data_IF_474086829872
#
_entry.id   IF_474086829872
#
_cell.length_a   1.000
_cell.length_b   1.000
_cell.length_c   1.000
_cell.angle_alpha   90.00
_cell.angle_beta   90.00
_cell.angle_gamma   90.00
#
_symmetry.space_group_name_H-M   'P 1'
#
loop_
_entity.id
_entity.type
_entity.pdbx_description
1 polymer ?
#
# COMPACT_ATOMS: atom_id res chain seq x y z
N UNK A 1 16.05 -8.33 68.24
CA UNK A 1 15.15 -6.73 68.17
C UNK A 1 14.68 -7.38 66.50
N UNK A 2 13.53 -7.29 66.39
CA UNK A 2 12.81 -7.75 65.27
C UNK A 2 12.41 -6.35 64.68
N UNK A 3 12.99 -5.85 63.64
CA UNK A 3 12.70 -4.66 63.63
C UNK A 3 11.04 -4.88 62.48
N UNK A 4 9.90 -4.13 62.85
CA UNK A 4 8.88 -3.96 62.16
C UNK A 4 9.32 -3.22 60.86
N UNK A 5 9.53 -3.94 59.74
CA UNK A 5 9.55 -3.00 58.22
C UNK A 5 7.58 -2.45 58.57
N UNK A 6 7.49 -0.96 58.84
CA UNK A 6 6.46 -0.79 58.27
C UNK A 6 5.98 -0.70 57.11
N UNK A 7 4.51 -1.86 56.88
CA UNK A 7 4.20 -2.25 55.63
C UNK A 7 3.41 -0.82 55.59
N UNK A 8 4.24 -0.09 54.16
CA UNK A 8 3.20 1.45 54.59
C UNK A 8 2.06 0.95 53.23
N UNK A 9 0.74 1.18 53.39
CA UNK A 9 -0.66 0.95 52.88
C UNK A 9 -0.28 1.94 51.46
N UNK A 10 -1.06 0.96 49.86
CA UNK A 10 -0.96 2.51 49.35
C UNK A 10 -2.48 3.14 49.28
N UNK A 11 -2.24 4.02 48.70
CA UNK A 11 -3.70 5.02 49.29
C UNK A 11 -4.56 4.91 47.96
N UNK A 12 -6.02 5.28 48.34
CA UNK A 12 -6.91 5.31 46.90
C UNK A 12 -6.42 6.65 46.31
N UNK A 13 -5.81 7.49 47.14
CA UNK A 13 -5.77 8.70 46.04
C UNK A 13 -4.65 8.76 45.55
N UNK A 14 -3.86 8.01 46.02
CA UNK A 14 -2.50 7.83 44.87
C UNK A 14 -2.78 7.05 43.49
N UNK A 15 -3.63 5.73 43.90
CA UNK A 15 -3.89 5.25 42.74
C UNK A 15 -4.94 6.64 41.16
N UNK A 16 -5.66 7.20 42.08
CA UNK A 16 -6.58 8.22 41.36
C UNK A 16 -5.75 9.52 40.27
N UNK A 17 -4.49 9.40 41.51
CA UNK A 17 -3.83 10.97 40.16
C UNK A 17 -3.04 10.08 39.45
N UNK A 18 -2.48 8.50 39.68
CA UNK A 18 -1.28 8.35 39.38
C UNK A 18 -2.40 7.79 36.91
N UNK A 19 -3.71 7.31 37.74
CA UNK A 19 -4.31 6.99 36.54
C UNK A 19 -4.80 8.36 35.98
N UNK A 20 -5.27 8.81 36.72
CA UNK A 20 -5.54 10.58 35.85
C UNK A 20 -3.96 11.25 34.95
N UNK A 21 -3.20 10.92 35.21
CA UNK A 21 -1.85 11.22 34.75
C UNK A 21 -1.70 10.08 33.62
N UNK A 22 -2.01 8.88 33.49
CA UNK A 22 -1.81 8.32 32.37
C UNK A 22 -2.53 8.56 31.18
N UNK A 23 -3.82 8.78 31.80
CA UNK A 23 -5.17 9.07 31.03
C UNK A 23 -4.70 10.47 29.89
N UNK A 24 -3.97 11.53 30.80
CA UNK A 24 -3.99 12.80 29.81
C UNK A 24 -2.42 12.42 28.85
N UNK A 25 -1.46 11.79 29.44
CA UNK A 25 -0.47 11.17 28.66
C UNK A 25 -1.04 10.03 27.29
N UNK A 26 -2.26 9.33 27.66
CA UNK A 26 -2.51 8.20 26.54
C UNK A 26 -3.29 9.00 25.79
N UNK A 27 -3.95 10.02 26.10
CA UNK A 27 -4.51 11.03 24.81
C UNK A 27 -3.53 11.87 23.76
N UNK A 28 -2.65 11.65 24.16
CA UNK A 28 -1.41 12.55 22.94
C UNK A 28 -0.78 11.44 22.92
N UNK A 29 -0.51 10.23 23.53
CA UNK A 29 0.41 9.25 22.69
C UNK A 29 0.03 8.19 21.59
N UNK A 30 -1.34 8.18 21.86
CA UNK A 30 -2.46 7.08 21.42
C UNK A 30 -2.00 7.27 19.82
N UNK A 31 -2.84 8.80 19.17
CA UNK A 31 -3.18 9.33 18.19
C UNK A 31 -2.03 9.30 17.39
N UNK A 32 -0.29 9.86 18.04
CA UNK A 32 0.83 10.08 18.34
C UNK A 32 1.41 8.66 16.63
N UNK A 33 1.36 7.49 17.85
CA UNK A 33 1.66 6.10 17.63
C UNK A 33 0.85 5.65 16.44
N UNK A 34 -0.46 5.92 16.33
CA UNK A 34 -0.97 5.28 15.17
C UNK A 34 -0.70 5.83 13.99
N UNK A 35 -0.21 7.70 13.88
CA UNK A 35 0.32 7.77 12.39
C UNK A 35 1.77 7.48 12.52
N UNK A 36 2.29 7.67 13.50
CA UNK A 36 3.63 6.65 13.10
C UNK A 36 3.70 5.67 12.23
N UNK A 37 2.76 4.71 12.88
CA UNK A 37 2.38 3.42 12.24
C UNK A 37 1.96 3.44 10.78
N UNK A 38 1.54 4.34 10.57
CA UNK A 38 0.43 4.55 9.14
C UNK A 38 1.47 5.29 8.03
N UNK A 39 2.65 5.67 8.51
CA UNK A 39 3.68 7.00 7.64
C UNK A 39 4.64 5.40 7.46
N UNK A 40 4.97 4.42 8.34
CA UNK A 40 6.11 3.16 8.13
C UNK A 40 5.31 2.17 7.14
N UNK A 41 3.79 2.03 7.58
CA UNK A 41 3.01 0.42 6.11
C UNK A 41 2.74 1.87 5.06
N UNK A 42 2.79 3.38 4.59
CA UNK A 42 2.57 3.51 3.77
C UNK A 42 4.16 3.59 2.62
N UNK A 43 5.26 3.41 3.58
CA UNK A 43 6.58 3.65 3.34
C UNK A 43 7.01 2.36 2.27
N UNK A 44 6.71 1.22 2.94
CA UNK A 44 6.47 0.02 2.47
C UNK A 44 6.01 0.17 0.65
N UNK A 45 4.74 0.51 0.53
CA UNK A 45 4.44 0.41 -1.12
C UNK A 45 5.50 1.08 -1.70
N UNK A 46 6.04 2.46 -0.70
CA UNK A 46 6.58 2.86 -2.11
C UNK A 46 7.92 2.50 -2.21
N UNK A 47 8.62 1.62 -1.49
CA UNK A 47 9.81 0.90 -1.88
C UNK A 47 9.55 -0.06 -2.82
N UNK A 48 8.68 -1.08 -2.66
CA UNK A 48 8.31 -2.18 -3.34
C UNK A 48 7.53 -1.79 -4.83
N UNK A 49 6.89 -0.41 -5.05
CA UNK A 49 6.51 0.05 -6.35
C UNK A 49 7.77 0.76 -7.34
N UNK A 50 8.44 0.83 -6.30
CA UNK A 50 10.02 1.39 -6.71
C UNK A 50 10.97 0.53 -7.28
N UNK A 51 10.97 -0.59 -6.46
CA UNK A 51 10.87 -1.79 -7.01
C UNK A 51 10.42 -2.62 -8.10
N UNK A 52 9.56 -2.84 -8.26
CA UNK A 52 8.70 -3.54 -9.48
C UNK A 52 9.01 -2.11 -10.51
N UNK A 53 9.17 -0.80 -10.37
CA UNK A 53 9.47 -0.05 -11.77
C UNK A 53 10.80 -0.32 -12.20
N UNK A 54 11.55 -0.44 -11.27
CA UNK A 54 12.98 -0.67 -11.68
C UNK A 54 13.08 -1.69 -12.13
N UNK A 55 12.87 -2.61 -11.89
CA UNK A 55 12.84 -4.47 -12.19
C UNK A 55 12.06 -4.28 -13.62
N UNK A 56 10.55 -3.96 -14.10
CA UNK A 56 10.01 -3.42 -15.50
C UNK A 56 11.52 -2.42 -16.39
N UNK A 57 12.00 -1.74 -15.87
CA UNK A 57 12.49 -0.87 -16.86
C UNK A 57 14.08 -1.62 -17.19
N UNK A 58 14.76 -2.52 -16.68
CA UNK A 58 15.75 -3.07 -16.83
C UNK A 58 15.34 -4.25 -18.09
N UNK A 59 13.98 -4.16 -18.39
CA UNK A 59 13.50 -5.17 -19.42
C UNK A 59 13.52 -4.95 -21.23
N UNK A 60 14.40 -5.90 -21.52
CA UNK A 60 14.90 -4.67 -22.99
C UNK A 60 13.72 -5.29 -24.21
N UNK A 61 12.68 -6.04 -23.97
CA UNK A 61 10.98 -6.30 -24.68
C UNK A 61 10.08 -6.00 -23.74
N UNK A 62 8.46 -5.94 -24.11
CA UNK A 62 7.75 -6.00 -23.60
C UNK A 62 7.42 -7.54 -22.81
N UNK A 63 7.33 -7.53 -21.31
CA UNK A 63 6.86 -8.79 -21.28
C UNK A 63 5.41 -8.95 -21.61
N UNK A 64 5.55 -10.12 -20.99
CA UNK A 64 3.68 -10.92 -20.96
C UNK A 64 3.43 -10.36 -19.77
N UNK A 65 1.80 -10.50 -20.15
CA UNK A 65 1.25 -9.65 -18.34
C UNK A 65 1.54 -10.97 -17.56
N UNK A 66 2.26 -10.96 -17.04
CA UNK A 66 2.51 -11.96 -15.53
C UNK A 66 3.95 -11.48 -15.23
N UNK A 67 3.57 -10.86 -13.38
CA UNK A 67 4.45 -10.19 -12.86
C UNK A 67 5.74 -10.82 -12.28
N UNK A 68 5.89 -11.80 -12.51
CA UNK A 68 6.84 -12.87 -12.08
C UNK A 68 8.09 -12.79 -13.46
N UNK A 69 7.14 -12.39 -14.51
CA UNK A 69 8.43 -12.61 -15.72
C UNK A 69 9.13 -10.83 -15.33
N UNK A 70 8.78 -9.81 -14.68
CA UNK A 70 9.23 -8.75 -14.35
C UNK A 70 10.85 -8.92 -13.44
N UNK A 71 10.42 -10.39 -12.78
CA UNK A 71 11.35 -10.48 -11.38
C UNK A 71 11.06 -9.72 -10.26
N UNK A 72 9.94 -9.19 -10.26
CA UNK A 72 9.90 -8.29 -9.29
C UNK A 72 9.11 -9.33 -8.07
N UNK A 73 9.46 -9.59 -6.40
CA UNK A 73 8.68 -10.27 -5.51
C UNK A 73 9.04 -9.49 -4.24
N UNK A 74 8.10 -8.96 -3.66
CA UNK A 74 8.05 -8.31 -2.40
C UNK A 74 8.28 -9.17 -1.29
N UNK A 75 8.82 -9.42 -0.21
CA UNK A 75 9.12 -10.16 1.04
C UNK A 75 7.95 -10.44 1.95
N UNK A 76 7.84 -11.86 2.29
CA UNK A 76 7.14 -12.01 3.13
C UNK A 76 6.60 -11.26 4.34
N UNK A 77 5.52 -11.24 4.18
CA UNK A 77 4.66 -9.92 5.17
C UNK A 77 4.24 -8.95 4.52
N UNK A 78 4.47 -8.91 3.19
CA UNK A 78 3.67 -7.83 2.68
C UNK A 78 2.11 -7.58 2.94
N UNK A 79 1.91 -5.80 3.31
CA UNK A 79 0.34 -5.51 3.42
C UNK A 79 0.10 -5.23 2.07
N UNK A 80 0.53 -4.95 1.32
CA UNK A 80 -0.08 -4.65 0.58
C UNK A 80 0.01 -5.35 -0.98
N UNK A 81 -1.56 -5.55 -2.04
CA UNK A 81 -1.29 -6.09 -3.46
C UNK A 81 -0.64 -5.42 -4.08
N UNK A 82 -0.01 -6.03 -5.65
CA UNK A 82 0.33 -5.07 -6.52
C UNK A 82 0.07 -5.77 -8.11
N UNK A 83 -0.05 -4.96 -9.04
CA UNK A 83 -0.84 -5.35 -9.75
C UNK A 83 -0.39 -4.73 -11.25
N UNK A 84 -0.23 -5.76 -11.94
CA UNK A 84 -0.16 -5.09 -13.52
C UNK A 84 -1.43 -5.16 -14.20
N UNK A 85 -2.41 -5.32 -13.67
CA UNK A 85 -3.90 -5.52 -14.45
C UNK A 85 -5.08 -5.42 -13.33
N UNK A 86 -6.09 -4.42 -13.02
CA UNK A 86 -6.89 -3.83 -12.51
C UNK A 86 -7.98 -5.07 -11.87
N UNK A 87 -8.05 -6.29 -12.82
CA UNK A 87 -9.27 -7.46 -12.82
C UNK A 87 -8.30 -8.60 -11.78
N UNK A 88 -6.87 -8.59 -11.73
CA UNK A 88 -6.31 -9.87 -11.23
C UNK A 88 -6.34 -10.57 -11.67
N UNK A 89 -6.64 -11.42 -13.25
CA UNK A 89 -7.16 -12.52 -13.78
C UNK A 89 -6.44 -14.04 -13.31
N UNK A 90 -5.20 -13.72 -13.01
CA UNK A 90 -4.46 -14.45 -11.78
C UNK A 90 -3.38 -13.73 -11.10
N UNK A 91 -3.60 -14.10 -10.04
CA UNK A 91 -2.20 -13.51 -8.81
C UNK A 91 -1.73 -15.01 -8.09
N UNK A 92 -0.55 -14.28 -7.42
CA UNK A 92 0.33 -15.17 -6.65
C UNK A 92 -0.58 -15.00 -5.22
N UNK A 93 -1.34 -16.13 -5.17
CA UNK A 93 -1.53 -16.32 -3.63
C UNK A 93 -0.86 -16.52 -2.13
N UNK A 94 -1.07 -15.80 -0.97
CA UNK A 94 -0.07 -15.77 -0.19
C UNK A 94 -0.69 -16.18 0.77
N UNK A 95 -1.94 -16.68 0.79
CA UNK A 95 -2.42 -17.32 2.27
C UNK A 95 -1.75 -18.04 3.39
N UNK A 96 -0.97 -18.97 2.05
CA UNK A 96 -0.12 -20.28 3.34
C UNK A 96 1.17 -20.14 3.54
N UNK A 97 2.13 -20.36 4.06
CA UNK A 97 3.44 -20.23 4.76
C UNK A 97 4.09 -20.18 3.56
N UNK A 98 4.06 -20.59 2.41
CA UNK A 98 4.95 -20.53 0.83
C UNK A 98 3.53 -19.90 0.25
N UNK A 99 4.03 -18.95 -0.95
CA UNK A 99 2.85 -18.57 -1.72
C UNK A 99 2.91 -19.62 -2.93
N UNK A 100 1.98 -19.74 -3.41
CA UNK A 100 1.35 -20.34 -4.51
C UNK A 100 1.45 -19.65 -5.82
N UNK A 101 1.96 -19.64 -6.84
CA UNK A 101 2.54 -18.77 -8.02
C UNK A 101 1.80 -19.66 -9.04
N UNK A 102 1.03 -18.83 -9.99
CA UNK A 102 0.30 -19.54 -10.79
C UNK A 102 0.97 -18.79 -12.07
N UNK A 103 0.54 -19.55 -13.30
CA UNK A 103 1.21 -19.07 -14.94
C UNK A 103 0.27 -17.92 -14.99
N UNK A 104 0.91 -16.78 -15.55
CA UNK A 104 0.38 -15.66 -15.97
C UNK A 104 -0.50 -14.78 -14.59
N UNK A 105 0.37 -14.76 -13.19
CA UNK A 105 0.13 -14.20 -12.64
C UNK A 105 0.00 -12.70 -13.10
N UNK A 106 -1.26 -11.99 -12.93
CA UNK A 106 -1.00 -10.57 -13.22
C UNK A 106 -0.48 -9.70 -12.08
N UNK A 107 -1.14 -9.91 -10.72
CA UNK A 107 -0.80 -9.56 -9.59
C UNK A 107 -0.69 -10.13 -8.54
N UNK A 108 0.31 -9.75 -7.61
CA UNK A 108 1.04 -10.20 -6.38
C UNK A 108 -0.02 -10.03 -4.89
N UNK A 109 -0.75 -11.01 -4.71
CA UNK A 109 -1.35 -11.03 -3.31
C UNK A 109 -0.71 -10.06 -2.01
N UNK A 110 -1.86 -9.71 -0.97
CA UNK A 110 -1.48 -9.22 0.23
C UNK A 110 -1.12 -10.55 1.04
N UNK A 111 0.08 -10.45 2.14
CA UNK A 111 0.69 -11.57 3.19
C UNK A 111 -0.80 -11.90 4.04
N UNK A 112 -1.65 -12.33 3.58
CA UNK A 112 -2.90 -13.31 4.19
C UNK A 112 -2.41 -13.81 5.13
N UNK A 113 -1.17 -15.02 5.01
CA UNK A 113 -0.91 -15.95 5.90
C UNK A 113 -0.15 -15.03 7.76
N UNK A 114 0.69 -13.65 7.11
CA UNK A 114 1.19 -12.62 8.32
C UNK A 114 -0.19 -11.93 8.81
N UNK A 115 -1.05 -11.36 7.72
CA UNK A 115 -2.35 -10.29 7.88
C UNK A 115 -3.59 -11.00 7.25
N UNK A 116 -4.25 -12.06 8.69
CA UNK A 116 -5.32 -12.61 8.55
C UNK A 116 -6.48 -12.20 8.17
N UNK A 117 -6.28 -10.72 8.21
CA UNK A 117 -7.88 -10.29 8.28
C UNK A 117 -7.73 -9.34 7.09
N UNK A 118 -6.82 -9.57 6.36
CA UNK A 118 -6.81 -9.03 4.64
C UNK A 118 -7.71 -9.51 3.93
N UNK A 119 -8.13 -9.24 2.96
CA UNK A 119 -8.19 -9.31 1.66
C UNK A 119 -7.21 -10.65 0.86
N UNK A 120 -7.50 -11.59 -0.36
CA UNK A 120 -5.94 -11.74 -1.13
C UNK A 120 -5.45 -10.98 -1.30
N UNK A 121 -6.25 -10.29 -2.46
CA UNK A 121 -5.81 -9.19 -3.15
C UNK A 121 -7.00 -7.84 -3.04
N UNK A 122 -6.44 -6.77 -3.14
CA UNK A 122 -6.88 -5.71 -2.86
C UNK A 122 -7.41 -4.64 -3.62
N UNK A 123 -8.99 -4.43 -3.81
CA UNK A 123 -9.84 -3.80 -5.19
C UNK A 123 -8.63 -2.51 -5.31
N UNK A 124 -7.87 -2.77 -6.57
CA UNK A 124 -7.29 -0.84 -6.66
C UNK A 124 -8.43 -0.07 -6.51
N UNK A 125 -8.29 1.66 -6.41
CA UNK A 125 -9.10 2.49 -7.10
C UNK A 125 -8.64 3.58 -7.98
N UNK A 126 -9.03 2.97 -9.17
CA UNK A 126 -8.51 3.64 -9.95
C UNK A 126 -8.69 5.71 -10.32
N UNK A 127 -7.80 6.04 -10.70
CA UNK A 127 -8.14 7.75 -11.15
C UNK A 127 -9.09 7.68 -12.27
N UNK A 128 -9.82 9.02 -11.63
CA UNK A 128 -10.79 9.63 -12.27
C UNK A 128 -10.64 10.27 -13.96
N UNK A 129 -9.22 10.12 -14.00
CA UNK A 129 -8.75 10.63 -15.04
C UNK A 129 -7.34 10.35 -15.05
N UNK A 130 -6.53 10.24 -16.38
CA UNK A 130 -5.00 10.21 -16.23
C UNK A 130 -4.88 10.37 -17.92
N UNK A 131 -3.93 11.24 -17.94
CA UNK A 131 -3.21 11.45 -19.66
C UNK A 131 -1.72 11.20 -19.93
N UNK A 132 -1.52 10.48 -20.65
CA UNK A 132 -0.09 10.52 -20.55
C UNK A 132 0.91 10.83 -21.68
N UNK A 133 2.09 11.16 -21.66
CA UNK A 133 2.89 12.01 -22.51
C UNK A 133 3.62 10.81 -23.75
N UNK A 134 3.26 10.51 -24.57
CA UNK A 134 3.87 9.57 -25.89
C UNK A 134 3.70 8.42 -25.05
N UNK A 135 2.82 7.77 -24.12
CA UNK A 135 2.66 6.55 -24.08
C UNK A 135 1.18 6.50 -24.64
N UNK A 136 1.05 5.41 -26.27
CA UNK A 136 -0.08 4.61 -26.83
C UNK A 136 -1.25 4.04 -25.90
N UNK A 137 -2.06 3.77 -25.88
CA UNK A 137 -2.63 2.83 -24.96
C UNK A 137 -3.02 2.94 -23.57
N UNK A 138 -1.76 3.32 -22.93
CA UNK A 138 -1.97 3.61 -21.31
C UNK A 138 -3.71 4.56 -21.14
N UNK A 139 -4.31 4.26 -20.45
CA UNK A 139 -5.36 4.58 -19.31
C UNK A 139 -5.51 4.80 -18.00
N UNK A 140 -6.58 4.59 -17.54
CA UNK A 140 -6.52 4.93 -15.51
C UNK A 140 -6.67 3.47 -15.19
N UNK A 141 -6.28 2.69 -15.80
CA UNK A 141 -5.85 1.37 -15.38
C UNK A 141 -4.66 0.63 -15.68
N UNK A 142 -4.30 -0.40 -14.50
CA UNK A 142 -3.22 -0.96 -14.71
C UNK A 142 -2.86 -2.21 -15.82
N UNK A 143 -1.51 -1.86 -16.56
CA UNK A 143 -1.12 -2.57 -17.55
C UNK A 143 -0.23 -2.47 -18.26
N UNK A 144 0.40 -3.03 -19.48
CA UNK A 144 1.67 -2.98 -20.01
C UNK A 144 1.32 -3.06 -21.42
N UNK A 145 1.40 -1.33 -22.32
CA UNK A 145 1.39 -1.19 -23.24
C UNK A 145 2.34 -0.81 -24.51
N UNK A 146 2.02 -1.22 -25.62
CA UNK A 146 2.67 -0.63 -26.75
C UNK A 146 3.13 -2.40 -27.14
N UNK A 147 4.21 -2.63 -28.04
CA UNK A 147 4.84 -3.25 -28.44
C UNK A 147 6.04 -3.74 -28.26
N UNK A 148 7.03 -4.55 -28.74
CA UNK A 148 8.43 -4.65 -28.55
C UNK A 148 9.44 -3.78 -28.74
N UNK A 149 9.04 -2.97 -29.41
CA UNK A 149 9.97 -2.18 -30.00
C UNK A 149 9.80 -0.60 -29.24
N UNK A 150 8.64 -0.20 -28.57
CA UNK A 150 8.48 0.85 -27.44
C UNK A 150 7.04 0.13 -26.64
N UNK A 151 7.54 -0.08 -25.10
CA UNK A 151 6.45 -0.23 -24.63
C UNK A 151 6.39 0.76 -23.48
N UNK A 152 5.44 1.04 -22.48
CA UNK A 152 5.21 1.86 -21.57
C UNK A 152 3.94 1.25 -20.35
N UNK A 153 4.62 1.28 -19.20
CA UNK A 153 3.47 0.42 -18.50
C UNK A 153 2.78 1.19 -17.49
N UNK A 154 1.69 0.71 -16.44
CA UNK A 154 1.16 1.23 -15.19
C UNK A 154 0.78 0.32 -14.17
N UNK A 155 1.41 0.33 -13.19
CA UNK A 155 1.43 -0.51 -12.23
C UNK A 155 0.61 -0.17 -11.00
N UNK A 156 0.10 -0.76 -10.35
CA UNK A 156 -0.83 -0.10 -9.02
C UNK A 156 -0.36 -1.37 -7.90
N UNK A 157 -0.44 -0.40 -6.48
CA UNK A 157 -0.25 -1.12 -5.15
C UNK A 157 -1.86 -0.90 -4.81
N UNK A 158 -2.44 -1.63 -3.95
CA UNK A 158 -3.69 -1.32 -2.74
C UNK A 158 -3.72 -2.17 -1.92
N UNK A 159 -3.34 -1.76 -0.76
CA UNK A 159 -3.47 -2.36 0.73
C UNK A 159 -4.39 -1.13 1.70
N UNK A 160 -4.46 -1.56 3.28
CA UNK A 160 -5.06 -0.79 4.10
C UNK A 160 -3.76 -0.47 4.92
N UNK A 161 -3.49 1.18 5.01
CA UNK A 161 -2.97 1.64 6.05
C UNK A 161 -3.66 1.66 7.18
N UNK A 162 -4.10 1.63 7.65
CA UNK A 162 -5.25 2.03 9.07
C UNK A 162 -5.95 0.67 9.84
N UNK A 163 -5.77 -0.23 9.17
CA UNK A 163 -6.51 -1.63 9.42
C UNK A 163 -8.10 -1.47 9.37
N UNK A 164 -8.54 -0.42 8.63
CA UNK A 164 -10.10 -0.20 9.02
C UNK A 164 -10.35 -1.06 7.96
N UNK A 165 -11.09 -2.10 7.81
CA UNK A 165 -12.01 -3.03 7.23
C UNK A 165 -13.15 -2.50 6.66
N UNK A 166 -14.07 -1.46 7.01
CA UNK A 166 -14.90 -1.11 6.65
C UNK A 166 -14.98 0.17 5.33
N UNK A 167 -13.88 0.55 4.82
CA UNK A 167 -13.33 1.08 3.83
C UNK A 167 -13.29 0.37 2.88
N UNK A 168 -12.93 1.73 1.94
CA UNK A 168 -11.72 1.13 0.61
C UNK A 168 -10.27 1.07 0.35
N UNK A 169 -9.67 0.21 0.07
CA UNK A 169 -8.07 0.73 0.05
C UNK A 169 -7.27 1.21 -0.28
N UNK A 170 -6.68 1.98 0.20
CA UNK A 170 -5.29 3.07 0.49
C UNK A 170 -4.90 2.52 -1.37
N UNK A 171 -4.65 3.28 -2.61
CA UNK A 171 -4.40 3.14 -3.67
C UNK A 171 -3.31 4.09 -4.36
N UNK A 172 -2.13 3.02 -4.72
CA UNK A 172 -1.24 3.83 -5.36
C UNK A 172 -0.83 3.46 -6.67
N UNK A 173 -0.28 4.49 -7.71
CA UNK A 173 0.72 4.32 -8.77
C UNK A 173 1.25 4.39 -8.92
N UNK A 174 2.44 4.22 -9.70
CA UNK A 174 3.68 3.54 -10.79
C UNK A 174 3.70 3.83 -11.82
N UNK A 175 4.22 4.46 -12.86
CA UNK A 175 4.25 4.84 -14.38
C UNK A 175 5.44 4.10 -14.79
N UNK A 176 5.63 4.27 -15.94
CA UNK A 176 6.63 4.17 -16.89
C UNK A 176 6.40 5.31 -17.29
N UNK A 177 6.00 6.44 -18.07
CA UNK A 177 6.24 7.76 -18.17
C UNK A 177 5.82 9.02 -17.37
N UNK A 178 6.00 9.86 -17.97
CA UNK A 178 5.41 10.95 -17.29
C UNK A 178 3.95 11.52 -17.92
N UNK A 179 3.05 12.09 -16.70
CA UNK A 179 1.56 11.97 -17.07
C UNK A 179 1.01 13.60 -15.84
N UNK A 180 0.14 13.91 -16.47
CA UNK A 180 -1.25 14.55 -15.63
C UNK A 180 -2.74 13.29 -15.43
N UNK A 181 -2.34 13.02 -13.57
CA UNK A 181 -3.45 11.93 -12.87
C UNK A 181 -4.29 13.04 -11.96
N UNK A 182 -5.38 12.83 -12.33
CA UNK A 182 -6.20 13.22 -10.94
C UNK A 182 -6.17 12.21 -9.78
N UNK A 183 -6.63 12.50 -8.53
CA UNK A 183 -6.33 11.65 -7.34
C UNK A 183 -7.79 11.26 -7.26
N UNK A 184 -7.94 10.23 -6.85
CA UNK A 184 -10.01 9.50 -6.50
C UNK A 184 -10.18 10.23 -5.46
N UNK A 185 -9.00 10.08 -4.13
CA UNK A 185 -9.32 10.70 -2.89
C UNK A 185 -8.33 11.07 -2.15
N UNK A 186 -7.66 12.25 -1.49
CA UNK A 186 -9.45 13.42 -1.68
C UNK A 186 -9.55 13.81 -3.04
N UNK A 187 -10.78 13.86 -3.11
CA UNK A 187 -11.11 14.14 -4.21
C UNK A 187 -10.93 15.22 -5.23
N UNK A 188 -9.68 15.92 -6.36
CA UNK A 188 -9.19 17.02 -6.68
C UNK A 188 -10.63 18.07 -7.63
N UNK A 189 -11.33 17.48 -7.68
CA UNK A 189 -12.64 17.54 -8.43
C UNK A 189 -12.08 18.12 -9.84
N UNK A 190 -11.40 17.11 -10.21
CA UNK A 190 -10.93 17.07 -11.68
C UNK A 190 -9.64 17.72 -11.98
N UNK A 191 -9.16 18.42 -11.39
CA UNK A 191 -7.22 18.65 -11.32
C UNK A 191 -6.68 17.65 -11.32
N UNK A 192 -5.59 17.64 -12.07
CA UNK A 192 -4.33 16.82 -12.47
C UNK A 192 -3.25 17.24 -11.50
N UNK A 193 -2.59 16.23 -11.13
CA UNK A 193 -1.01 16.39 -10.71
C UNK A 193 -0.02 15.82 -11.45
N UNK A 194 0.74 16.90 -12.12
CA UNK A 194 2.13 16.01 -12.91
C UNK A 194 2.67 14.83 -11.92
N UNK A 195 2.88 13.98 -12.57
CA UNK A 195 3.68 12.29 -11.56
C UNK A 195 4.48 12.35 -12.98
N UNK A 196 5.44 12.33 -11.96
CA UNK A 196 6.83 11.84 -12.72
C UNK A 196 7.40 10.29 -13.02
N UNK A 197 8.05 9.38 -13.72
CA UNK A 197 8.10 8.46 -14.39
C UNK A 197 8.97 7.61 -12.94
N UNK A 198 7.80 6.63 -12.68
CA UNK A 198 9.00 6.00 -11.15
C UNK A 198 8.64 6.70 -10.23
N UNK A 199 8.33 7.23 -9.72
CA UNK A 199 7.65 7.95 -8.49
C UNK A 199 6.42 7.65 -8.01
N UNK A 200 6.04 6.41 -7.06
CA UNK A 200 4.51 6.20 -6.30
C UNK A 200 3.90 7.10 -5.96
N UNK A 201 2.96 7.77 -6.90
CA UNK A 201 1.58 8.38 -6.62
C UNK A 201 0.58 7.84 -5.55
N UNK A 202 -0.08 8.60 -4.89
CA UNK A 202 -0.99 8.12 -4.09
C UNK A 202 -2.39 8.77 -4.20
N UNK A 203 -3.21 7.82 -5.24
CA UNK A 203 -4.73 7.93 -5.75
C UNK A 203 -5.68 8.28 -5.20
N UNK A 204 -5.84 7.38 -4.02
CA UNK A 204 -6.61 7.12 -3.13
C UNK A 204 -6.39 6.69 -1.66
N UNK A 205 -6.79 7.65 -0.59
CA UNK A 205 -6.04 7.94 0.84
C UNK A 205 -7.77 8.20 1.67
N UNK A 206 -8.10 6.35 1.59
CA UNK A 206 -9.33 6.47 2.35
C UNK A 206 -9.82 7.05 3.84
N UNK A 207 -8.54 7.37 4.65
CA UNK A 207 -8.76 8.18 5.84
C UNK A 207 -8.63 9.45 5.44
N UNK A 208 -8.50 10.34 4.45
CA UNK A 208 -8.57 11.70 4.10
C UNK A 208 -10.26 11.82 3.47
N UNK A 209 -10.49 10.42 2.83
CA UNK A 209 -11.95 10.47 2.42
C UNK A 209 -12.82 10.81 3.23
N UNK A 210 -13.40 10.78 4.55
CA UNK A 210 -14.24 10.55 5.63
C UNK A 210 -14.30 12.10 6.63
#
# INVERSE_FOLDING_TARGET
MRSRLHSRGFTLIELMIVVSIIGVLASIAIPSFLRFQARARQAEVGTNLKSLYTSMRTLQRMPVADVHATGFTPERGNRYSYHLEDSCSSFEDRRNQHPIIHPHDTCIGADTFKNAAFPDAFTVVNPPSASWNNAPGMSTEAGIFGDDGSWDFLAFAAGDVDNNPADGADTWLVSSTEGEVAAACPSTGGVTVHVTPGEPFNINNDVNCN
#
